data_IF_421264975385
#
_entry.id   IF_421264975385
#
_cell.length_a   1.000
_cell.length_b   1.000
_cell.length_c   1.000
_cell.angle_alpha   90.00
_cell.angle_beta   90.00
_cell.angle_gamma   90.00
#
_symmetry.space_group_name_H-M   'P 1'
#
loop_
_entity.id
_entity.type
_entity.pdbx_description
1 polymer ?
#
# COMPACT_ATOMS: atom_id res chain seq x y z
N UNK A 1 -31.63 0.61 -6.17
CA UNK A 1 -30.50 -0.85 -5.32
C UNK A 1 -29.39 -1.36 -5.93
N UNK A 2 -28.79 -1.08 -7.36
CA UNK A 2 -28.09 -2.40 -8.50
C UNK A 2 -26.86 -1.09 -8.49
N UNK A 3 -26.48 -0.69 -7.61
CA UNK A 3 -24.74 -0.02 -7.98
C UNK A 3 -23.95 -1.22 -6.77
N UNK A 4 -24.05 -1.37 -6.04
CA UNK A 4 -23.77 -1.92 -5.08
C UNK A 4 -23.09 -3.55 -5.12
N UNK A 5 -24.18 -3.58 -5.82
CA UNK A 5 -23.95 -5.51 -6.74
C UNK A 5 -22.79 -5.30 -7.30
N UNK A 6 -22.55 -4.46 -8.63
CA UNK A 6 -22.11 -4.24 -9.70
C UNK A 6 -20.15 -4.02 -8.75
N UNK A 7 -20.37 -3.31 -7.43
CA UNK A 7 -18.94 -2.77 -7.17
C UNK A 7 -18.51 -3.68 -6.20
N UNK A 8 -19.16 -4.68 -5.46
CA UNK A 8 -18.81 -5.58 -5.03
C UNK A 8 -18.31 -7.24 -5.93
N UNK A 9 -18.75 -7.44 -7.44
CA UNK A 9 -18.53 -8.17 -7.89
C UNK A 9 -17.18 -7.83 -8.95
N UNK A 10 -16.81 -6.81 -9.25
CA UNK A 10 -16.13 -5.67 -9.64
C UNK A 10 -14.97 -5.73 -8.76
N UNK A 11 -14.72 -5.72 -7.28
CA UNK A 11 -14.08 -6.11 -6.45
C UNK A 11 -13.30 -7.10 -6.22
N UNK A 12 -14.91 -8.35 -6.36
CA UNK A 12 -13.96 -9.67 -6.46
C UNK A 12 -13.23 -10.14 -7.79
N UNK A 13 -13.48 -9.47 -8.61
CA UNK A 13 -13.02 -9.98 -9.98
C UNK A 13 -11.45 -8.98 -10.09
N UNK A 14 -11.20 -7.80 -9.06
CA UNK A 14 -10.22 -7.52 -8.95
C UNK A 14 -9.26 -7.95 -8.09
N UNK A 15 -10.03 -8.48 -6.94
CA UNK A 15 -9.28 -9.33 -5.89
C UNK A 15 -9.67 -10.79 -6.52
N UNK A 16 -9.88 -10.84 -7.91
CA UNK A 16 -10.11 -12.51 -8.39
C UNK A 16 -9.14 -13.02 -9.43
N UNK A 17 -7.60 -13.26 -8.26
CA UNK A 17 -7.36 -14.53 -8.45
C UNK A 17 -6.77 -15.33 -7.15
N UNK A 18 -7.42 -15.68 -6.80
CA UNK A 18 -7.67 -16.83 -5.40
C UNK A 18 -6.27 -17.35 -5.32
N UNK A 19 -5.23 -17.34 -6.46
CA UNK A 19 -3.64 -17.70 -6.15
C UNK A 19 -3.10 -16.40 -5.49
N UNK A 20 -4.06 -15.26 -4.79
CA UNK A 20 -3.16 -13.89 -3.34
C UNK A 20 -3.18 -14.91 -2.59
N UNK A 21 -2.28 -15.41 -2.23
CA UNK A 21 -1.05 -15.46 -1.15
C UNK A 21 -1.05 -13.77 -0.28
N UNK A 22 -2.29 -13.56 0.18
CA UNK A 22 -1.99 -12.59 1.47
C UNK A 22 -0.50 -12.85 1.71
N UNK A 23 0.05 -11.75 1.76
CA UNK A 23 1.26 -12.22 2.56
C UNK A 23 1.24 -12.97 3.70
N UNK A 24 2.10 -13.87 3.66
CA UNK A 24 1.82 -14.72 5.12
C UNK A 24 2.24 -14.09 6.20
N UNK A 25 1.57 -14.43 7.89
CA UNK A 25 1.39 -13.59 8.52
C UNK A 25 2.56 -13.81 9.16
N UNK A 26 3.56 -14.35 8.77
CA UNK A 26 5.13 -14.47 9.05
C UNK A 26 5.84 -13.63 7.20
N UNK A 27 5.06 -12.63 6.92
CA UNK A 27 6.04 -12.33 6.03
C UNK A 27 6.75 -11.31 6.41
N UNK A 28 8.22 -11.34 6.38
CA UNK A 28 9.38 -10.19 6.92
C UNK A 28 9.20 -8.53 5.94
N UNK A 29 9.66 -7.95 7.10
CA UNK A 29 9.46 -6.34 6.61
C UNK A 29 10.21 -6.45 5.15
N UNK A 30 11.62 -6.73 4.80
CA UNK A 30 12.02 -7.01 3.90
C UNK A 30 11.15 -7.34 2.82
N UNK A 31 11.04 -8.78 3.10
CA UNK A 31 10.11 -9.41 1.62
C UNK A 31 8.81 -8.09 0.92
N UNK A 32 7.67 -7.82 2.02
CA UNK A 32 7.40 -7.18 1.88
C UNK A 32 7.80 -5.58 0.93
N UNK A 33 8.84 -5.14 1.27
CA UNK A 33 9.84 -3.67 0.65
C UNK A 33 10.01 -4.50 -0.62
N UNK A 34 10.75 -5.33 -0.71
CA UNK A 34 11.21 -5.94 -2.11
C UNK A 34 9.90 -6.47 -3.43
N UNK A 35 8.75 -6.48 -2.45
CA UNK A 35 7.80 -6.82 -3.60
C UNK A 35 6.83 -5.48 -4.30
N UNK A 36 7.04 -4.36 -2.90
CA UNK A 36 6.79 -3.06 -3.64
C UNK A 36 7.68 -2.70 -5.23
N UNK A 37 8.86 -3.32 -5.12
CA UNK A 37 9.11 -3.18 -6.56
C UNK A 37 8.46 -3.27 -8.08
N UNK A 38 7.79 -4.74 -7.42
CA UNK A 38 6.92 -5.12 -8.69
C UNK A 38 5.69 -4.73 -8.20
N UNK A 39 4.72 -3.75 -8.47
CA UNK A 39 3.25 -3.26 -8.01
C UNK A 39 2.46 -3.73 -8.75
N UNK A 40 1.64 -4.30 -8.21
CA UNK A 40 0.65 -5.45 -8.31
C UNK A 40 -0.60 -4.74 -7.51
N UNK A 41 -2.20 -5.06 -7.88
CA UNK A 41 -2.83 -5.02 -6.49
C UNK A 41 -2.69 -5.76 -5.20
N UNK A 42 -2.85 -7.03 -6.06
CA UNK A 42 -2.32 -8.54 -4.81
C UNK A 42 -1.57 -7.77 -4.08
N UNK A 43 -0.01 -7.81 -4.21
CA UNK A 43 1.26 -7.19 -3.06
C UNK A 43 0.84 -5.73 -2.79
N UNK A 44 0.04 -5.13 -3.26
CA UNK A 44 -0.16 -3.54 -1.93
C UNK A 44 -1.77 -4.48 -1.43
N UNK A 45 -3.01 -5.10 -1.59
CA UNK A 45 -3.48 -5.38 -1.19
C UNK A 45 -3.33 -6.30 0.31
N UNK A 46 -2.24 -6.97 0.05
CA UNK A 46 -1.62 -8.20 0.79
C UNK A 46 -1.03 -6.88 2.08
N UNK A 47 -0.62 -6.41 1.74
CA UNK A 47 0.87 -5.59 2.34
C UNK A 47 -0.09 -4.48 3.92
N UNK A 48 -0.98 -3.85 2.62
CA UNK A 48 -2.03 -3.22 3.64
C UNK A 48 -3.11 -4.34 4.53
N UNK A 49 -3.00 -5.51 4.59
CA UNK A 49 -3.80 -6.66 5.49
C UNK A 49 -2.72 -6.81 6.82
N UNK A 50 -1.32 -6.50 5.99
CA UNK A 50 0.31 -6.61 7.00
C UNK A 50 0.10 -5.79 8.12
N UNK A 51 -0.07 -4.74 7.36
CA UNK A 51 0.22 -3.50 8.01
C UNK A 51 -0.75 -2.97 8.96
N UNK A 52 -1.95 -3.48 8.74
CA UNK A 52 -3.03 -3.41 9.47
C UNK A 52 -3.11 -4.05 10.95
N UNK A 53 -2.16 -5.23 10.67
CA UNK A 53 -2.24 -6.35 11.70
C UNK A 53 -0.61 -6.55 12.36
N UNK A 54 0.47 -5.78 11.95
CA UNK A 54 1.14 -5.73 12.05
C UNK A 54 1.61 -5.55 13.61
N UNK A 55 2.70 -5.67 14.46
CA UNK A 55 3.12 -5.81 15.82
C UNK A 55 3.63 -3.91 15.78
N UNK A 56 3.74 -3.19 16.81
CA UNK A 56 4.50 -2.40 16.58
C UNK A 56 6.53 -2.73 16.49
N UNK A 57 6.93 -3.74 16.45
CA UNK A 57 8.08 -4.39 16.54
C UNK A 57 8.25 -4.00 14.76
N UNK A 58 7.38 -5.15 14.09
CA UNK A 58 7.09 -5.00 12.72
C UNK A 58 7.24 -3.70 11.69
N UNK A 59 6.40 -3.19 12.37
CA UNK A 59 6.25 -1.46 11.70
C UNK A 59 8.02 -0.88 11.90
N UNK A 60 8.55 -0.94 13.10
CA UNK A 60 9.39 -0.68 13.26
C UNK A 60 10.57 -0.89 12.42
N UNK A 61 10.74 -2.28 12.16
CA UNK A 61 11.63 -2.81 11.08
C UNK A 61 11.31 -2.27 9.89
N UNK A 62 9.91 -2.09 9.48
CA UNK A 62 9.35 -1.98 7.85
C UNK A 62 10.08 -0.22 7.88
N UNK A 63 9.73 0.38 8.73
CA UNK A 63 10.28 1.69 8.74
C UNK A 63 11.74 2.24 8.91
N UNK A 64 12.62 1.13 9.44
CA UNK A 64 13.82 1.27 9.65
C UNK A 64 14.38 0.84 8.01
N UNK A 65 13.61 0.08 7.54
CA UNK A 65 14.32 -0.30 5.98
C UNK A 65 13.65 0.75 4.95
N UNK A 66 13.20 1.91 5.27
CA UNK A 66 12.75 2.70 4.33
C UNK A 66 11.77 2.41 4.07
N UNK A 67 11.02 1.44 4.36
CA UNK A 67 9.32 1.21 4.01
C UNK A 67 8.63 2.08 3.71
N UNK A 68 8.37 3.45 4.17
CA UNK A 68 7.83 4.84 3.49
C UNK A 68 8.02 5.11 3.18
N UNK A 69 9.77 5.50 2.23
CA UNK A 69 10.24 6.30 1.30
C UNK A 69 9.93 5.00 -0.19
N UNK A 70 9.68 3.90 0.53
CA UNK A 70 9.25 2.82 -0.71
C UNK A 70 8.18 3.05 -1.33
N UNK A 71 7.04 3.29 -0.53
CA UNK A 71 5.63 3.19 -0.50
C UNK A 71 5.28 4.67 -1.43
N UNK A 72 5.74 5.77 -0.98
CA UNK A 72 5.97 7.41 -1.31
C UNK A 72 6.56 6.84 -3.06
N UNK A 73 7.49 6.41 -3.13
CA UNK A 73 8.03 5.98 -4.54
C UNK A 73 7.58 5.32 -5.46
N UNK A 74 6.65 4.38 -4.48
CA UNK A 74 5.47 3.69 -5.87
C UNK A 74 4.71 4.45 -5.85
N UNK A 75 4.04 5.16 -4.94
CA UNK A 75 2.91 5.83 -5.13
C UNK A 75 2.94 7.06 -6.40
N UNK A 76 4.50 7.52 -6.74
CA UNK A 76 4.56 8.65 -7.86
C UNK A 76 4.72 7.91 -8.99
N UNK A 77 5.52 6.94 -8.84
CA UNK A 77 5.22 5.70 -10.08
C UNK A 77 4.18 5.32 -10.74
N UNK A 78 3.42 4.85 -9.68
CA UNK A 78 1.95 4.48 -10.32
C UNK A 78 0.74 5.52 -11.22
N UNK A 79 1.01 6.47 -9.62
CA UNK A 79 0.27 8.32 -10.12
C UNK A 79 0.46 8.53 -11.11
N UNK A 80 2.01 8.73 -11.70
CA UNK A 80 2.25 9.52 -13.02
C UNK A 80 2.28 8.12 -14.34
N UNK A 81 1.50 6.67 -14.62
CA UNK A 81 1.20 5.60 -14.81
C UNK A 81 -0.66 6.35 -14.93
N UNK A 82 -0.52 6.19 -14.19
CA UNK A 82 -2.45 6.27 -13.99
C UNK A 82 -2.34 7.65 -14.78
N UNK A 83 -2.03 8.61 -14.72
CA UNK A 83 -2.26 9.76 -14.83
C UNK A 83 -1.66 10.05 -16.81
N UNK A 84 -1.17 8.92 -17.19
CA UNK A 84 -0.92 8.59 -18.29
C UNK A 84 -1.73 7.76 -19.20
N UNK A 85 -2.76 6.98 -18.37
CA UNK A 85 -3.85 5.75 -18.69
C UNK A 85 -4.80 5.89 -18.42
N UNK A 86 -5.81 5.86 -19.31
CA UNK A 86 -6.86 5.31 -18.63
C UNK A 86 -7.47 4.36 -18.42
N UNK A 87 -6.65 3.25 -17.66
CA UNK A 87 -6.80 2.52 -17.37
C UNK A 87 -7.36 2.35 -15.74
N UNK A 88 -8.90 1.86 -15.45
CA UNK A 88 -8.98 1.92 -14.22
C UNK A 88 -8.25 0.91 -13.46
N UNK A 89 -7.75 -0.47 -14.04
CA UNK A 89 -6.80 -0.96 -13.15
C UNK A 89 -5.87 -0.28 -12.66
N UNK A 90 -5.25 0.65 -13.13
CA UNK A 90 -3.97 1.60 -12.66
C UNK A 90 -4.70 3.14 -11.31
N UNK A 91 -5.83 2.93 -11.58
CA UNK A 91 -6.46 3.99 -10.47
C UNK A 91 -6.62 3.36 -9.26
N UNK A 92 -7.09 1.50 -9.34
CA UNK A 92 -6.98 0.71 -8.54
C UNK A 92 -5.77 0.15 -7.61
N UNK A 93 -4.78 0.04 -8.49
CA UNK A 93 -3.12 0.41 -8.26
C UNK A 93 -2.62 1.75 -7.27
N UNK A 94 -3.03 2.58 -7.75
CA UNK A 94 -3.10 4.07 -6.94
C UNK A 94 -3.70 4.19 -6.01
N UNK A 95 -5.02 4.02 -5.88
CA UNK A 95 -5.85 3.75 -4.47
C UNK A 95 -5.34 2.54 -3.57
N UNK A 96 -4.59 1.25 -3.76
CA UNK A 96 -4.09 0.43 -3.11
C UNK A 96 -3.37 1.18 -2.18
N UNK A 97 -1.61 1.56 -2.91
CA UNK A 97 -0.86 2.19 -2.56
C UNK A 97 -1.01 3.33 -1.58
N UNK A 98 -2.30 4.10 -1.81
CA UNK A 98 -2.52 5.22 -0.55
C UNK A 98 -2.99 4.27 0.18
N UNK A 99 -4.03 3.24 0.72
CA UNK A 99 -4.48 2.59 1.23
C UNK A 99 -3.37 1.32 2.21
N UNK A 100 -2.17 1.53 1.51
CA UNK A 100 -0.93 0.90 2.20
C UNK A 100 -0.45 1.88 3.34
N UNK A 101 -0.07 3.54 2.78
CA UNK A 101 0.52 4.79 3.16
C UNK A 101 -0.47 4.81 4.48
N UNK A 102 -1.83 4.94 4.17
CA UNK A 102 -2.79 5.53 5.60
C UNK A 102 -2.51 4.25 6.47
N UNK A 103 -2.48 2.78 6.11
CA UNK A 103 -2.12 1.61 6.98
C UNK A 103 -0.85 2.58 8.36
N UNK A 104 0.47 2.49 7.96
CA UNK A 104 1.20 3.64 8.27
C UNK A 104 0.86 4.37 9.05
N UNK A 105 0.28 5.25 8.81
CA UNK A 105 0.33 6.82 8.93
C UNK A 105 -1.08 6.34 10.63
N UNK A 106 -1.97 5.15 10.50
CA UNK A 106 -3.06 4.95 11.63
C UNK A 106 -1.81 4.29 13.00
N UNK A 107 -0.65 3.91 12.39
CA UNK A 107 0.03 3.01 13.78
C UNK A 107 0.74 4.06 14.60
N UNK A 108 0.79 4.08 15.67
CA UNK A 108 0.90 4.74 16.65
C UNK A 108 3.16 5.16 16.45
N UNK A 109 3.80 4.06 16.14
CA UNK A 109 4.98 3.80 15.95
C UNK A 109 5.19 4.65 14.20
N UNK A 110 4.43 4.41 13.46
CA UNK A 110 4.61 4.81 12.03
C UNK A 110 3.69 6.66 11.91
N UNK A 111 3.29 7.38 13.31
CA UNK A 111 2.96 8.83 12.91
C UNK A 111 4.24 9.05 13.69
N UNK A 112 5.27 8.41 14.89
CA UNK A 112 6.08 8.58 15.51
C UNK A 112 6.94 9.25 14.53
N UNK A 113 7.17 7.85 13.91
CA UNK A 113 8.32 8.22 12.24
C UNK A 113 8.22 9.26 11.65
N UNK A 114 6.80 9.53 11.04
CA UNK A 114 6.95 10.28 10.31
C UNK A 114 6.77 11.66 10.70
N UNK A 115 6.72 12.54 12.40
CA UNK A 115 6.72 13.56 13.13
C UNK A 115 8.25 13.89 13.19
N UNK A 116 9.17 12.93 13.45
CA UNK A 116 10.69 12.92 13.48
C UNK A 116 11.46 12.96 12.09
N UNK A 117 10.89 12.64 10.81
CA UNK A 117 10.85 12.19 9.62
C UNK A 117 10.28 13.66 8.59
N UNK A 118 10.55 14.81 9.17
CA UNK A 118 10.05 16.27 8.35
C UNK A 118 10.15 16.51 6.64
N UNK A 119 10.44 15.86 6.10
CA UNK A 119 11.34 15.27 4.46
C UNK A 119 9.79 14.27 3.97
N UNK A 120 9.07 13.24 5.05
CA UNK A 120 8.38 12.61 4.46
C UNK A 120 6.97 13.16 3.84
N UNK A 121 6.85 14.51 5.44
CA UNK A 121 5.44 14.91 5.61
C UNK A 121 5.39 15.93 4.20
N UNK A 122 6.28 16.42 3.73
CA UNK A 122 6.56 17.41 2.45
C UNK A 122 6.01 16.48 1.41
N UNK A 123 6.25 15.01 1.06
CA UNK A 123 6.52 14.51 0.03
C UNK A 123 4.65 14.07 0.02
N UNK A 124 4.07 13.92 0.98
CA UNK A 124 2.90 13.90 1.33
C UNK A 124 1.87 14.94 0.84
N UNK A 125 2.36 16.25 1.27
CA UNK A 125 1.32 17.56 0.75
C UNK A 125 1.43 17.88 -1.09
N UNK A 126 2.38 17.35 -1.41
CA UNK A 126 3.03 18.09 -2.58
C UNK A 126 2.46 17.05 -3.77
N UNK A 127 1.53 15.82 -3.27
CA UNK A 127 0.72 14.58 -4.12
C UNK A 127 -0.41 15.06 -4.75
#
# INVERSE_FOLDING_TARGET
>A
MAAKTKWSSLKRQLSGNDTNKSLSDDATPDLCIRLLRFPSVGNFSGLKTKLKKSSSEWMGEFLCLDGMSVLLSALERVGSRAARSSHFCDAVLQLECVCCIKAVMNSRTGLEYMIENRAMTRRLGAG
#
